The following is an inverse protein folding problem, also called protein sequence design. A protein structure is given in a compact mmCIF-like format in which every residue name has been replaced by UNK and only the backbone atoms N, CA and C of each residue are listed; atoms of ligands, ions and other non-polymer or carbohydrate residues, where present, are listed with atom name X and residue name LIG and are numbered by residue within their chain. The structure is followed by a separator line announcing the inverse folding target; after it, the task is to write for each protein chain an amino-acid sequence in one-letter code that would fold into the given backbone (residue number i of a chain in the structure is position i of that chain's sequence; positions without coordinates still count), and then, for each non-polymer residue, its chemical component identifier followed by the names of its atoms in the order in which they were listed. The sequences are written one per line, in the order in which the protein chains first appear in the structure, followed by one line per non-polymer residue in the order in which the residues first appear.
data_IF_067085991375
#
_entry.id   IF_067085991375
#
_cell.length_a   1.000
_cell.length_b   1.000
_cell.length_c   1.000
_cell.angle_alpha   90.00
_cell.angle_beta   90.00
_cell.angle_gamma   90.00
#
_symmetry.space_group_name_H-M   'P 1'
#
loop_
_entity.id
_entity.type
_entity.pdbx_description
1 polymer ?
#
# COMPACT_ATOMS: atom_id res chain seq x y z
N UNK A 1 -40.44 -42.13 -7.50
CA UNK A 1 -39.97 -41.28 -6.87
C UNK A 1 -38.46 -41.65 -5.70
N UNK A 2 -38.32 -42.58 -5.02
CA UNK A 2 -37.11 -43.48 -4.21
C UNK A 2 -36.04 -43.10 -4.67
N UNK A 3 -35.76 -43.29 -5.70
CA UNK A 3 -34.38 -43.45 -6.31
C UNK A 3 -33.84 -41.89 -7.24
N UNK A 4 -34.39 -41.31 -7.27
CA UNK A 4 -34.07 -40.02 -7.44
C UNK A 4 -33.35 -39.26 -7.06
N UNK A 5 -33.44 -39.22 -5.69
CA UNK A 5 -33.11 -38.22 -4.40
C UNK A 5 -31.62 -38.98 -4.22
N UNK A 6 -31.34 -40.65 -4.33
CA UNK A 6 -30.08 -41.71 -4.20
C UNK A 6 -29.10 -40.82 -5.18
N UNK A 7 -29.46 -41.01 -6.39
CA UNK A 7 -29.02 -40.11 -7.61
C UNK A 7 -27.80 -39.01 -7.10
N UNK A 8 -28.77 -37.74 -6.79
CA UNK A 8 -28.51 -36.80 -6.66
C UNK A 8 -27.52 -36.63 -5.44
N UNK A 9 -27.94 -37.49 -4.50
CA UNK A 9 -26.74 -37.39 -3.13
C UNK A 9 -25.71 -38.05 -3.96
N UNK A 10 -25.89 -38.80 -4.20
CA UNK A 10 -24.28 -39.08 -5.04
C UNK A 10 -23.47 -38.28 -5.92
N UNK A 11 -23.82 -37.95 -6.59
CA UNK A 11 -23.45 -37.00 -7.55
C UNK A 11 -23.30 -35.46 -6.94
N UNK A 12 -23.41 -35.58 -5.44
CA UNK A 12 -23.30 -34.62 -4.90
C UNK A 12 -21.58 -34.75 -4.07
N UNK A 13 -21.89 -35.88 -3.62
CA UNK A 13 -20.46 -36.50 -2.93
C UNK A 13 -19.40 -36.87 -4.26
N UNK A 14 -20.04 -37.08 -5.34
CA UNK A 14 -18.33 -37.38 -6.05
C UNK A 14 -18.24 -35.52 -6.74
N UNK A 15 -19.01 -34.77 -6.45
CA UNK A 15 -18.02 -32.91 -7.16
C UNK A 15 -17.14 -33.15 -5.71
N UNK A 16 -17.61 -33.35 -4.54
CA UNK A 16 -16.86 -32.95 -3.31
C UNK A 16 -15.85 -34.16 -3.23
N UNK A 17 -15.41 -34.79 -3.83
CA UNK A 17 -14.44 -35.62 -4.16
C UNK A 17 -13.06 -35.23 -4.85
N UNK A 18 -13.76 -35.30 -6.11
CA UNK A 18 -13.04 -34.27 -7.19
C UNK A 18 -12.50 -32.58 -6.98
N UNK A 19 -12.79 -31.71 -6.12
CA UNK A 19 -12.46 -30.95 -4.91
C UNK A 19 -11.20 -30.94 -3.91
N UNK A 20 -10.87 -31.84 -3.54
CA UNK A 20 -9.49 -32.00 -2.84
C UNK A 20 -8.38 -32.67 -3.85
N UNK A 21 -7.97 -30.91 -3.24
CA UNK A 21 -6.73 -30.89 -3.54
C UNK A 21 -5.46 -31.61 -4.70
N UNK A 22 -5.02 -31.06 -5.79
CA UNK A 22 -4.16 -30.94 -6.32
C UNK A 22 -2.98 -31.55 -5.66
N UNK A 23 -2.35 -33.06 -5.94
CA UNK A 23 -1.34 -33.74 -5.31
C UNK A 23 -0.32 -32.82 -4.73
N UNK A 24 0.38 -32.95 -3.43
CA UNK A 24 1.49 -31.68 -3.20
C UNK A 24 2.54 -31.44 -4.22
N UNK A 25 2.36 -30.86 -5.29
CA UNK A 25 3.76 -30.54 -6.24
C UNK A 25 5.23 -30.88 -5.57
N UNK A 26 5.41 -32.44 -5.59
CA UNK A 26 6.82 -32.27 -5.51
C UNK A 26 7.64 -31.48 -5.58
N UNK A 27 7.95 -30.18 -5.33
CA UNK A 27 9.08 -29.79 -5.25
C UNK A 27 10.46 -30.20 -5.20
N UNK A 28 11.15 -30.53 -6.68
CA UNK A 28 12.66 -31.31 -6.14
C UNK A 28 13.29 -30.85 -5.26
N UNK A 29 14.15 -31.06 -4.33
CA UNK A 29 15.25 -31.01 -3.53
C UNK A 29 16.52 -30.11 -3.49
N UNK A 30 16.67 -30.24 -5.19
CA UNK A 30 18.08 -29.01 -5.75
C UNK A 30 16.95 -27.65 -6.13
N UNK A 31 16.28 -26.85 -4.74
CA UNK A 31 16.09 -25.66 -4.75
C UNK A 31 16.91 -25.21 -4.95
N UNK A 32 17.39 -24.87 -6.44
CA UNK A 32 18.55 -23.95 -6.90
C UNK A 32 18.48 -22.34 -5.54
N UNK A 33 19.56 -22.18 -5.52
CA UNK A 33 19.99 -20.79 -4.63
C UNK A 33 18.87 -20.04 -4.57
N UNK A 34 17.70 -19.36 -3.57
CA UNK A 34 16.86 -18.64 -4.42
C UNK A 34 16.86 -17.76 -4.56
N UNK A 35 16.15 -16.73 -5.93
CA UNK A 35 16.32 -15.26 -6.44
C UNK A 35 15.99 -14.72 -5.12
N UNK A 36 16.63 -13.74 -5.05
CA UNK A 36 16.81 -12.99 -3.74
C UNK A 36 16.35 -11.50 -4.33
N UNK A 37 15.30 -11.05 -3.66
CA UNK A 37 14.41 -9.66 -4.02
C UNK A 37 15.29 -8.60 -2.96
N UNK A 38 16.09 -7.62 -4.15
CA UNK A 38 17.07 -6.97 -3.34
C UNK A 38 16.56 -5.60 -3.50
N UNK A 39 15.29 -5.20 -3.84
CA UNK A 39 14.82 -4.41 -3.79
C UNK A 39 13.04 -3.89 -4.55
N UNK A 40 12.34 -3.11 -4.16
CA UNK A 40 11.16 -2.62 -4.73
C UNK A 40 10.74 -1.47 -5.50
N UNK A 41 11.12 -1.41 -7.04
CA UNK A 41 11.37 -0.19 -7.43
C UNK A 41 9.57 0.49 -7.85
N UNK A 42 8.65 -0.20 -8.33
CA UNK A 42 7.75 0.50 -8.14
C UNK A 42 6.05 -0.68 -7.66
N UNK A 43 5.33 -0.09 -6.94
CA UNK A 43 4.49 -0.98 -5.97
C UNK A 43 3.30 0.06 -6.25
N UNK A 44 2.26 0.03 -6.94
CA UNK A 44 0.71 0.67 -6.77
C UNK A 44 -0.19 -0.05 -7.36
N UNK A 45 -1.12 0.80 -7.00
CA UNK A 45 -2.68 0.58 -7.65
C UNK A 45 -2.93 1.87 -8.34
N UNK A 46 -4.19 1.65 -9.68
CA UNK A 46 -3.91 2.63 -10.97
C UNK A 46 -5.37 2.54 -11.25
N UNK A 47 -5.35 3.37 -12.74
CA UNK A 47 -6.42 3.83 -13.65
C UNK A 47 -5.82 4.01 -15.01
N UNK A 48 -6.49 2.68 -16.21
CA UNK A 48 -6.18 3.61 -16.99
C UNK A 48 -7.42 3.69 -17.88
N UNK A 49 -7.36 5.57 -18.24
CA UNK A 49 -8.77 5.24 -19.07
C UNK A 49 -8.44 5.70 -20.71
N UNK A 50 -9.15 5.38 -21.30
CA UNK A 50 -9.50 5.45 -22.86
C UNK A 50 -9.36 7.29 -22.80
N UNK A 51 -8.93 8.04 -24.13
CA UNK A 51 -9.27 9.79 -23.97
C UNK A 51 -9.90 9.63 -25.22
N UNK A 52 -10.83 8.27 -26.08
CA UNK A 52 -11.65 9.12 -26.74
C UNK A 52 -13.03 8.49 -25.78
N UNK A 53 -13.09 7.84 -24.69
CA UNK A 53 -14.17 7.36 -23.78
C UNK A 53 -14.17 7.51 -22.43
N UNK A 54 -14.41 8.06 -21.56
CA UNK A 54 -14.15 8.52 -20.16
C UNK A 54 -14.83 7.53 -19.08
N UNK A 55 -15.39 6.80 -19.75
CA UNK A 55 -16.27 5.63 -19.17
C UNK A 55 -15.81 4.05 -18.98
N UNK A 56 -14.96 4.32 -20.48
CA UNK A 56 -13.99 2.89 -20.81
C UNK A 56 -12.25 3.47 -19.96
N UNK A 57 -12.48 3.23 -18.18
CA UNK A 57 -11.04 2.60 -18.21
C UNK A 57 -11.28 1.28 -16.88
N UNK A 58 -9.57 1.15 -17.09
CA UNK A 58 -9.01 -0.40 -16.74
C UNK A 58 -8.40 0.28 -15.30
N UNK A 59 -8.62 -1.08 -14.23
CA UNK A 59 -7.80 -1.29 -13.15
C UNK A 59 -6.88 -1.56 -13.27
N UNK A 60 -5.31 -0.85 -12.92
CA UNK A 60 -4.30 -0.95 -12.41
C UNK A 60 -3.17 -1.53 -11.16
N UNK A 61 -2.65 -3.19 -11.32
CA UNK A 61 -1.90 -2.87 -9.98
C UNK A 61 -0.98 -3.66 -10.54
N UNK A 62 0.30 -2.87 -10.16
CA UNK A 62 1.73 -2.77 -11.02
C UNK A 62 2.62 -3.28 -9.71
N UNK A 63 3.44 -4.07 -9.92
CA UNK A 63 4.72 -4.42 -8.82
C UNK A 63 5.78 -4.62 -9.89
N UNK A 64 6.75 -3.71 -9.64
CA UNK A 64 8.57 -4.06 -10.50
C UNK A 64 9.67 -3.91 -9.01
N UNK A 65 10.62 -4.81 -9.25
CA UNK A 65 11.60 -4.99 -8.35
C UNK A 65 12.91 -5.52 -9.13
N UNK A 66 13.85 -5.62 -8.49
CA UNK A 66 15.17 -5.97 -8.78
C UNK A 66 15.55 -6.84 -8.25
N UNK A 67 15.60 -8.54 -8.98
CA UNK A 67 15.97 -9.81 -8.17
C UNK A 67 17.86 -10.14 -8.55
N UNK A 68 18.16 -10.70 -7.53
CA UNK A 68 19.18 -11.51 -7.47
C UNK A 68 19.59 -12.45 -7.77
N UNK A 69 20.05 -13.21 -8.71
CA UNK A 69 20.23 -14.44 -8.93
C UNK A 69 21.55 -15.09 -9.07
N UNK A 70 21.71 -16.03 -8.46
CA UNK A 70 22.98 -16.51 -8.17
C UNK A 70 23.78 -17.08 -9.38
N UNK A 71 25.01 -17.10 -9.39
CA UNK A 71 25.62 -17.28 -10.71
C UNK A 71 25.69 -18.37 -11.17
N UNK A 72 25.39 -19.75 -10.01
CA UNK A 72 25.03 -20.99 -11.00
C UNK A 72 23.95 -21.39 -12.07
N UNK A 73 23.12 -20.08 -12.43
CA UNK A 73 21.86 -20.14 -12.99
C UNK A 73 21.99 -19.37 -14.36
N UNK A 74 23.02 -18.59 -14.71
CA UNK A 74 23.20 -17.94 -15.67
C UNK A 74 23.48 -19.25 -17.04
N UNK A 75 22.59 -19.45 -17.67
CA UNK A 75 22.75 -20.87 -18.72
C UNK A 75 23.30 -20.08 -19.94
N UNK A 76 23.95 -20.27 -20.78
CA UNK A 76 24.13 -19.01 -21.92
C UNK A 76 23.22 -18.46 -22.95
N UNK A 77 22.30 -19.19 -22.84
CA UNK A 77 21.16 -19.05 -23.20
C UNK A 77 20.65 -17.20 -22.88
N UNK A 78 21.14 -16.77 -22.05
CA UNK A 78 21.12 -15.78 -20.85
C UNK A 78 21.77 -14.79 -22.05
N UNK A 79 22.96 -14.93 -22.17
CA UNK A 79 24.21 -13.44 -22.58
C UNK A 79 23.92 -13.13 -23.66
N UNK A 80 22.68 -12.53 -24.07
CA UNK A 80 22.47 -12.18 -25.14
C UNK A 80 21.30 -11.12 -25.16
N UNK A 81 20.86 -10.98 -23.25
CA UNK A 81 19.88 -10.15 -23.09
C UNK A 81 20.33 -9.17 -22.51
N UNK A 82 20.22 -8.09 -22.80
CA UNK A 82 20.88 -6.55 -22.71
C UNK A 82 20.49 -5.95 -21.25
N UNK A 83 19.77 -7.10 -20.08
CA UNK A 83 18.66 -6.23 -19.34
C UNK A 83 19.62 -6.83 -18.05
N UNK A 84 20.80 -6.80 -17.86
CA UNK A 84 21.66 -7.82 -16.57
C UNK A 84 22.27 -6.94 -15.91
N UNK A 85 22.48 -5.84 -14.75
CA UNK A 85 23.10 -5.52 -14.22
C UNK A 85 23.67 -6.01 -13.32
N UNK A 86 25.41 -6.06 -13.38
CA UNK A 86 26.45 -6.74 -12.07
C UNK A 86 26.44 -6.22 -10.93
N UNK A 87 25.92 -6.10 -10.02
CA UNK A 87 25.85 -5.35 -8.91
C UNK A 87 26.48 -5.99 -7.87
N UNK A 88 27.75 -5.14 -7.28
CA UNK A 88 29.07 -5.94 -5.94
C UNK A 88 28.12 -5.74 -4.88
N UNK A 89 27.51 -6.09 -4.39
CA UNK A 89 27.22 -6.39 -2.81
C UNK A 89 28.40 -5.94 -1.79
N UNK A 90 28.52 -5.62 -0.71
CA UNK A 90 29.33 -5.43 0.57
C UNK A 90 28.91 -5.99 1.25
N UNK A 91 29.16 -7.15 1.25
CA UNK A 91 28.51 -8.54 2.56
C UNK A 91 29.59 -8.78 3.67
N UNK A 92 29.97 -8.43 4.88
CA UNK A 92 30.61 -8.82 5.60
C UNK A 92 31.61 -9.24 5.41
N UNK A 93 32.82 -8.11 4.85
CA UNK A 93 34.38 -8.16 4.46
C UNK A 93 34.55 -9.12 2.90
N UNK A 94 33.50 -9.47 2.19
CA UNK A 94 33.56 -10.08 0.88
C UNK A 94 32.29 -9.27 0.30
N UNK A 95 33.76 -8.64 -0.92
CA UNK A 95 32.43 -8.64 -2.31
C UNK A 95 32.39 -9.07 -2.95
N UNK A 96 30.90 -9.30 -3.19
CA UNK A 96 30.12 -10.54 -4.18
C UNK A 96 29.49 -9.63 -5.00
N UNK A 97 29.74 -10.05 -5.92
CA UNK A 97 28.94 -9.30 -7.42
C UNK A 97 27.81 -10.37 -7.86
N UNK A 98 26.85 -10.13 -7.82
CA UNK A 98 25.70 -10.72 -8.06
C UNK A 98 24.88 -10.10 -9.38
N UNK A 99 24.52 -10.97 -10.55
CA UNK A 99 23.85 -10.33 -11.60
C UNK A 99 22.78 -9.68 -11.01
N UNK A 100 21.99 -8.93 -10.99
CA UNK A 100 20.72 -8.61 -10.70
C UNK A 100 19.70 -8.20 -12.34
N UNK A 101 18.62 -8.52 -12.39
CA UNK A 101 18.17 -8.15 -13.08
C UNK A 101 16.78 -7.49 -12.94
N UNK A 102 15.84 -6.28 -13.21
CA UNK A 102 14.71 -6.04 -13.23
C UNK A 102 13.40 -6.99 -13.89
N UNK A 103 12.46 -7.29 -12.81
CA UNK A 103 11.27 -8.06 -12.77
C UNK A 103 10.22 -7.30 -12.85
N UNK A 104 9.02 -7.06 -13.29
CA UNK A 104 7.79 -6.45 -13.11
C UNK A 104 6.79 -7.61 -13.54
N UNK A 105 5.24 -7.15 -12.53
CA UNK A 105 4.17 -7.66 -12.79
C UNK A 105 3.23 -6.36 -13.11
N UNK A 106 2.47 -6.71 -14.21
CA UNK A 106 1.02 -5.52 -13.80
C UNK A 106 -0.16 -6.16 -13.74
N UNK A 107 -1.48 -5.64 -13.44
CA UNK A 107 -2.26 -6.29 -13.73
C UNK A 107 -2.94 -5.49 -14.33
N UNK A 108 -4.32 -5.93 -15.60
CA UNK A 108 -4.98 -4.82 -15.93
C UNK A 108 -6.46 -5.67 -16.19
N UNK A 109 -7.12 -4.53 -15.19
CA UNK A 109 -8.34 -5.23 -15.14
C UNK A 109 -8.57 -6.89 -14.52
N UNK A 110 -7.87 -7.42 -13.85
CA UNK A 110 -7.63 -8.88 -13.68
C UNK A 110 -6.60 -9.65 -14.28
N UNK A 111 -6.26 -9.76 -15.68
CA UNK A 111 -5.40 -10.09 -16.38
C UNK A 111 -4.04 -9.71 -15.85
N UNK A 112 -3.40 -11.20 -16.03
CA UNK A 112 -1.39 -10.51 -15.63
C UNK A 112 -0.32 -10.61 -16.95
N UNK A 113 0.45 -9.46 -16.76
CA UNK A 113 1.17 -9.31 -18.08
C UNK A 113 2.00 -9.32 -17.28
N UNK A 114 3.65 -9.76 -17.96
CA UNK A 114 5.22 -9.57 -17.48
C UNK A 114 5.55 -8.34 -17.90
N UNK A 115 6.19 -7.60 -17.18
CA UNK A 115 6.79 -6.48 -17.66
C UNK A 115 8.48 -7.17 -18.08
N UNK A 116 8.55 -6.48 -19.25
CA UNK A 116 10.28 -7.08 -19.75
C UNK A 116 10.81 -5.75 -20.33
N UNK A 117 12.27 -5.83 -20.76
CA UNK A 117 12.82 -4.36 -21.18
C UNK A 117 12.53 -2.84 -20.69
N UNK A 118 12.44 -3.48 -18.60
CA UNK A 118 12.08 -2.51 -17.73
C UNK A 118 13.22 -1.06 -18.06
N UNK A 119 13.08 -0.15 -18.67
CA UNK A 119 13.89 0.77 -18.27
C UNK A 119 13.53 1.82 -17.08
N UNK A 120 14.66 2.52 -16.45
CA UNK A 120 13.98 3.72 -15.37
C UNK A 120 15.22 4.60 -15.38
N UNK A 121 15.20 5.69 -16.12
CA UNK A 121 15.56 6.97 -16.07
C UNK A 121 14.93 8.32 -15.45
N UNK A 122 15.75 8.91 -14.65
CA UNK A 122 15.37 10.24 -14.23
C UNK A 122 13.78 10.29 -14.28
N UNK A 123 13.80 9.41 -13.10
CA UNK A 123 11.90 9.77 -12.88
C UNK A 123 10.91 9.27 -14.14
N UNK A 124 11.37 8.79 -14.90
CA UNK A 124 10.31 7.94 -15.71
C UNK A 124 10.67 6.58 -15.78
N UNK A 125 9.98 5.92 -16.47
CA UNK A 125 9.81 4.07 -16.58
C UNK A 125 9.12 3.69 -17.52
N UNK A 126 9.58 2.70 -18.44
CA UNK A 126 9.21 2.16 -19.89
C UNK A 126 9.59 0.62 -19.48
N UNK A 127 7.96 -0.04 -20.20
CA UNK A 127 8.43 -1.43 -20.23
C UNK A 127 7.60 -2.08 -21.25
N UNK A 128 7.58 -3.30 -21.51
CA UNK A 128 6.88 -4.20 -22.35
C UNK A 128 5.87 -4.90 -22.11
N UNK A 129 4.76 -5.32 -22.49
CA UNK A 129 3.90 -5.64 -21.77
C UNK A 129 3.78 -7.23 -22.64
N UNK A 130 4.12 -8.57 -21.33
CA UNK A 130 4.39 -9.45 -22.26
C UNK A 130 3.04 -10.27 -21.56
N UNK A 131 2.46 -11.58 -22.51
CA UNK A 131 1.27 -12.60 -22.08
C UNK A 131 1.53 -14.03 -22.58
N UNK A 132 1.79 -14.41 -22.38
CA UNK A 132 2.04 -16.23 -22.71
C UNK A 132 3.03 -16.12 -23.67
N UNK A 133 4.42 -15.29 -23.65
CA UNK A 133 5.43 -14.85 -24.42
C UNK A 133 5.22 -14.17 -25.72
N UNK A 134 4.08 -13.77 -26.05
CA UNK A 134 3.63 -12.86 -27.16
C UNK A 134 3.86 -11.18 -26.50
N UNK A 135 4.34 -9.65 -27.31
CA UNK A 135 4.14 -9.06 -26.89
C UNK A 135 2.96 -7.93 -27.34
N UNK A 136 1.74 -7.93 -25.97
CA UNK A 136 0.94 -7.53 -26.28
C UNK A 136 1.00 -6.12 -26.11
N UNK A 137 1.67 -5.29 -25.79
CA UNK A 137 1.73 -3.81 -25.48
C UNK A 137 2.90 -3.10 -24.86
N UNK A 138 3.07 -1.93 -24.49
CA UNK A 138 3.87 -1.23 -23.83
C UNK A 138 3.65 -0.37 -22.82
N UNK A 139 4.28 0.22 -21.97
CA UNK A 139 3.60 1.57 -20.53
C UNK A 139 4.95 2.20 -20.51
N UNK A 140 4.69 3.32 -20.13
CA UNK A 140 5.89 4.11 -20.32
C UNK A 140 4.39 5.34 -19.22
N UNK A 141 5.76 5.90 -17.92
CA UNK A 141 5.26 6.33 -17.08
C UNK A 141 6.19 7.52 -16.74
N UNK A 142 6.09 8.85 -16.26
CA UNK A 142 6.79 9.72 -15.50
C UNK A 142 6.38 9.74 -14.31
N UNK A 143 7.21 10.05 -13.33
CA UNK A 143 6.61 10.82 -11.78
C UNK A 143 6.29 12.15 -11.44
N UNK A 144 5.47 12.28 -11.03
CA UNK A 144 4.62 13.56 -11.07
C UNK A 144 4.38 13.88 -9.57
N UNK A 145 5.34 15.01 -9.28
CA UNK A 145 4.78 15.37 -7.40
C UNK A 145 3.47 16.15 -7.28
N UNK A 146 2.87 15.60 -6.82
CA UNK A 146 1.11 16.49 -6.25
C UNK A 146 0.93 16.40 -4.91
N UNK A 147 1.33 17.67 -4.47
CA UNK A 147 1.62 17.71 -2.96
C UNK A 147 2.70 16.96 -2.35
N UNK A 148 2.15 16.10 -1.50
CA UNK A 148 2.87 15.18 -0.56
C UNK A 148 3.21 14.00 -1.49
N UNK A 149 2.76 13.62 -2.21
CA UNK A 149 2.68 12.46 -2.75
C UNK A 149 3.03 12.53 -4.36
N UNK A 150 3.79 11.30 -4.58
CA UNK A 150 4.10 10.99 -5.95
C UNK A 150 3.16 10.07 -6.38
N UNK A 151 3.17 10.63 -8.51
CA UNK A 151 1.92 9.87 -8.66
C UNK A 151 2.69 9.28 -9.98
N UNK A 152 2.40 8.00 -10.51
CA UNK A 152 3.33 7.96 -12.12
C UNK A 152 1.55 8.20 -12.85
N UNK A 153 2.34 8.62 -14.40
CA UNK A 153 1.46 9.08 -15.36
C UNK A 153 1.80 8.91 -16.43
N UNK A 154 1.16 8.59 -17.37
CA UNK A 154 1.50 8.21 -18.90
C UNK A 154 0.86 7.43 -19.60
N UNK A 155 1.49 6.64 -20.50
CA UNK A 155 0.63 6.53 -21.24
C UNK A 155 1.10 4.32 -21.54
N UNK A 156 -0.16 3.82 -21.86
CA UNK A 156 -0.17 2.55 -21.59
C UNK A 156 -0.77 1.91 -22.95
N UNK A 157 -0.11 1.19 -24.04
CA UNK A 157 -0.57 0.42 -25.11
C UNK A 157 -1.30 -0.61 -24.66
N UNK A 158 -2.12 -1.21 -25.12
CA UNK A 158 -2.44 -2.78 -25.26
C UNK A 158 -3.31 -2.91 -26.21
N UNK A 159 -3.28 -4.15 -27.14
CA UNK A 159 -3.84 -4.40 -28.42
C UNK A 159 -4.15 -3.14 -29.01
N UNK A 160 -3.05 -2.33 -29.50
CA UNK A 160 -3.41 -1.30 -30.26
C UNK A 160 -3.83 -0.05 -29.79
N UNK A 161 -5.01 -0.25 -28.49
CA UNK A 161 -5.36 1.05 -28.14
C UNK A 161 -4.93 1.60 -26.95
N UNK A 162 -4.77 2.75 -26.96
CA UNK A 162 -4.17 3.85 -26.46
C UNK A 162 -4.99 4.45 -24.82
N UNK A 163 -4.14 4.04 -23.75
CA UNK A 163 -5.17 4.01 -22.61
C UNK A 163 -4.17 5.55 -21.73
N UNK A 164 -4.30 6.35 -21.63
CA UNK A 164 -3.63 7.11 -19.87
C UNK A 164 -3.74 6.79 -18.81
N UNK A 165 -2.43 6.37 -18.38
CA UNK A 165 -2.23 5.80 -17.30
C UNK A 165 -1.92 6.39 -16.10
N UNK A 166 -2.43 6.14 -14.68
CA UNK A 166 -2.39 7.13 -13.42
C UNK A 166 -2.10 5.77 -12.59
N UNK A 167 -1.03 5.59 -11.79
CA UNK A 167 -0.61 4.99 -10.78
C UNK A 167 -0.17 5.75 -9.36
N UNK A 168 -1.62 5.29 -8.54
CA UNK A 168 -1.70 6.05 -7.49
C UNK A 168 -1.22 4.86 -5.96
N UNK A 169 -0.22 6.31 -4.80
CA UNK A 169 -0.28 5.47 -3.79
C UNK A 169 1.06 4.52 -4.06
N UNK A 170 2.11 4.69 -4.74
CA UNK A 170 3.64 4.05 -4.37
C UNK A 170 3.28 3.74 -3.11
N UNK A 171 4.01 2.89 -2.81
CA UNK A 171 4.42 2.31 -1.07
C UNK A 171 5.71 3.23 -1.28
N UNK A 172 6.49 4.45 -0.66
CA UNK A 172 8.03 4.71 -0.98
C UNK A 172 8.56 3.44 -0.86
N UNK A 173 9.83 3.41 -1.12
CA UNK A 173 10.80 2.45 -1.71
C UNK A 173 11.05 2.57 0.15
N UNK A 174 11.07 0.82 0.63
CA UNK A 174 11.41 1.24 2.10
C UNK A 174 13.28 1.78 2.32
N UNK A 175 13.90 1.76 1.60
CA UNK A 175 15.58 2.35 1.37
C UNK A 175 15.24 4.04 1.70
N UNK A 176 14.26 4.70 0.81
CA UNK A 176 13.71 6.17 1.38
C UNK A 176 13.82 6.77 2.72
N UNK A 177 12.98 5.63 3.52
CA UNK A 177 12.85 5.95 4.65
C UNK A 177 14.12 5.51 5.59
N UNK A 178 14.91 4.61 5.27
CA UNK A 178 16.41 4.02 5.73
C UNK A 178 17.37 5.70 5.32
N UNK A 179 17.17 6.49 4.67
CA UNK A 179 18.27 6.96 3.45
C UNK A 179 17.41 8.41 4.54
N UNK A 180 16.53 8.97 4.42
CA UNK A 180 15.86 9.61 5.39
C UNK A 180 15.52 10.12 6.94
N UNK A 181 16.04 8.45 7.12
CA UNK A 181 16.26 8.26 8.95
C UNK A 181 17.71 8.25 9.24
N UNK A 182 18.73 8.33 8.15
CA UNK A 182 19.96 8.49 8.52
C UNK A 182 19.92 9.89 8.41
N UNK A 183 19.46 10.65 7.55
CA UNK A 183 19.62 11.94 7.54
C UNK A 183 19.24 12.61 8.72
N UNK A 184 17.99 12.37 8.86
CA UNK A 184 17.17 12.51 10.37
C UNK A 184 18.10 12.61 11.49
N UNK A 185 18.94 11.09 11.64
CA UNK A 185 19.60 10.46 12.68
C UNK A 185 20.85 11.44 13.03
N UNK A 186 21.74 11.97 11.70
CA UNK A 186 22.67 13.14 11.33
C UNK A 186 21.91 14.30 11.81
N UNK A 187 21.11 14.74 11.36
CA UNK A 187 20.83 16.19 12.10
C UNK A 187 20.11 16.45 13.11
N UNK A 188 19.50 15.81 13.83
CA UNK A 188 18.66 15.54 15.40
C UNK A 188 19.16 14.76 16.25
N UNK A 189 20.50 13.91 16.18
CA UNK A 189 21.19 13.14 16.67
C UNK A 189 20.17 11.50 17.21
N UNK A 190 20.82 10.70 18.49
CA UNK A 190 20.27 9.28 18.41
C UNK A 190 18.28 9.95 18.64
N UNK A 191 17.69 9.88 18.81
CA UNK A 191 16.56 9.39 19.02
C UNK A 191 15.82 9.00 20.03
N UNK A 192 15.08 9.65 21.29
CA UNK A 192 15.08 8.69 22.28
C UNK A 192 14.32 7.50 22.36
N UNK A 193 14.31 6.67 23.18
CA UNK A 193 13.08 5.61 22.89
C UNK A 193 12.34 6.06 23.44
N UNK A 194 10.81 4.99 22.42
CA UNK A 194 9.76 5.44 22.38
C UNK A 194 8.91 5.76 23.71
N UNK A 195 7.80 6.32 24.51
CA UNK A 195 7.77 6.51 26.09
C UNK A 195 7.22 4.65 26.25
N UNK A 196 7.82 4.72 27.32
CA UNK A 196 7.32 2.83 27.52
C UNK A 196 5.91 2.70 28.36
N UNK A 197 5.49 1.28 27.42
CA UNK A 197 3.74 0.79 27.89
C UNK A 197 3.34 1.78 28.59
N UNK A 198 3.93 1.67 30.49
CA UNK A 198 3.45 2.37 31.18
C UNK A 198 3.35 3.59 31.36
N UNK A 199 3.98 4.53 30.63
CA UNK A 199 4.27 5.84 30.74
C UNK A 199 2.72 6.15 29.58
N UNK A 200 2.43 5.82 28.72
CA UNK A 200 1.52 5.80 27.60
C UNK A 200 0.52 5.11 28.44
N UNK A 201 -0.05 4.05 28.99
CA UNK A 201 -0.90 3.82 29.85
C UNK A 201 -1.53 4.93 31.28
N UNK A 202 -0.51 4.94 31.75
CA UNK A 202 -0.67 6.22 32.69
C UNK A 202 -0.85 7.72 32.18
N UNK A 203 -0.24 8.37 31.06
CA UNK A 203 -0.87 9.39 30.54
C UNK A 203 -2.79 9.10 30.07
N UNK A 204 -2.71 8.24 29.54
CA UNK A 204 -3.91 7.76 29.28
C UNK A 204 -5.37 8.09 30.38
N UNK A 205 -5.03 6.99 31.35
CA UNK A 205 -5.68 7.35 32.75
C UNK A 205 -5.77 8.25 33.16
N UNK A 206 -4.61 9.71 33.26
CA UNK A 206 -4.54 10.64 33.71
C UNK A 206 -5.69 11.72 32.94
N UNK A 207 -6.05 10.92 31.95
CA UNK A 207 -6.25 11.92 30.60
C UNK A 207 -5.88 13.13 30.23
N UNK A 208 -4.55 12.46 29.87
CA UNK A 208 -3.58 12.94 28.98
C UNK A 208 -3.50 12.60 27.70
N UNK A 209 -2.58 13.23 27.04
CA UNK A 209 -2.33 12.76 25.27
C UNK A 209 -0.75 12.93 25.11
N UNK A 210 -0.53 12.11 24.51
CA UNK A 210 1.19 12.18 24.12
C UNK A 210 1.05 13.08 22.94
N UNK A 211 2.38 13.91 23.24
CA UNK A 211 2.87 14.88 21.75
C UNK A 211 4.04 14.65 21.75
N UNK A 212 4.39 14.67 20.53
CA UNK A 212 5.35 14.86 19.81
C UNK A 212 5.84 16.03 19.08
N UNK A 213 6.55 17.18 20.01
CA UNK A 213 6.79 18.44 19.54
C UNK A 213 8.06 18.21 18.48
N UNK A 214 8.29 19.48 18.28
CA UNK A 214 9.21 19.69 17.35
C UNK A 214 10.10 20.80 17.63
N UNK A 215 11.39 20.89 18.03
CA UNK A 215 12.85 21.62 18.14
C UNK A 215 12.62 22.92 17.28
N UNK A 216 13.53 23.96 17.36
CA UNK A 216 14.16 24.56 16.38
C UNK A 216 13.98 24.18 15.29
N UNK A 217 15.08 23.06 14.67
CA UNK A 217 15.70 22.50 13.79
C UNK A 217 14.37 21.44 13.08
N UNK A 218 13.90 21.85 13.73
CA UNK A 218 12.13 20.36 13.38
C UNK A 218 12.61 18.93 13.41
N UNK A 219 13.67 18.68 14.53
CA UNK A 219 13.80 17.82 14.96
C UNK A 219 12.97 17.05 15.73
N UNK A 220 11.85 15.84 15.92
CA UNK A 220 11.16 15.32 16.73
C UNK A 220 11.39 15.52 17.98
N UNK A 221 11.28 16.41 19.09
CA UNK A 221 11.45 16.13 20.42
C UNK A 221 11.01 14.66 21.41
N UNK A 222 11.45 14.40 22.73
CA UNK A 222 11.16 13.09 23.31
C UNK A 222 9.84 13.30 23.36
N UNK A 223 8.51 12.22 23.50
CA UNK A 223 7.27 12.19 23.54
C UNK A 223 6.99 12.72 24.97
N UNK A 224 6.28 13.62 24.69
CA UNK A 224 5.87 14.13 26.23
C UNK A 224 3.78 14.10 26.42
N UNK A 225 3.69 13.17 27.71
CA UNK A 225 2.39 13.69 28.15
C UNK A 225 2.00 14.26 28.66
N UNK A 226 0.76 15.70 27.69
CA UNK A 226 0.49 16.81 27.97
C UNK A 226 -0.98 16.37 28.56
N UNK A 227 -0.72 16.87 30.00
CA UNK A 227 -2.37 16.89 30.60
C UNK A 227 -3.25 17.53 29.79
N UNK A 228 -4.71 17.20 29.24
CA UNK A 228 -5.64 17.46 28.47
C UNK A 228 -5.75 18.64 29.39
N UNK A 229 -5.32 20.26 29.47
CA UNK A 229 -5.48 21.98 30.14
C UNK A 229 -7.47 21.65 29.68
N UNK A 230 -7.95 21.08 31.25
CA UNK A 230 -8.91 20.83 31.35
C UNK A 230 -9.77 20.96 30.98
N UNK A 231 -10.68 19.83 29.52
CA UNK A 231 -12.11 19.89 29.16
C UNK A 231 -12.93 20.75 30.04
N UNK A 232 -13.58 21.54 29.26
CA UNK A 232 -15.10 22.66 30.44
C UNK A 232 -15.20 21.80 30.59
N UNK A 233 -16.34 21.47 31.99
CA UNK A 233 -16.68 20.64 32.47
C UNK A 233 -18.27 20.78 31.72
N UNK A 234 -18.71 20.24 30.47
CA UNK A 234 -20.13 20.26 29.86
C UNK A 234 -21.26 19.80 31.01
N UNK A 235 -22.01 20.33 31.53
CA UNK A 235 -23.46 19.56 32.32
C UNK A 235 -23.82 19.10 30.83
N UNK A 236 -23.88 17.75 31.29
CA UNK A 236 -24.74 16.36 30.51
C UNK A 236 -26.09 16.68 30.51
N UNK A 237 -26.86 16.88 29.23
CA UNK A 237 -28.86 17.19 28.96
C UNK A 237 -29.07 16.68 29.69
N UNK A 238 -30.57 17.34 29.77
CA UNK A 238 -31.12 16.89 31.43
C UNK A 238 -32.35 16.20 30.56
N UNK A 239 -33.09 14.53 31.14
CA UNK A 239 -34.35 14.02 30.51
C UNK A 239 -35.23 15.51 30.01
N UNK A 240 -35.35 16.36 30.25
CA UNK A 240 -36.20 17.16 29.43
C UNK A 240 -35.76 17.64 28.44
N UNK A 241 -34.11 17.89 28.46
CA UNK A 241 -33.92 18.14 26.98
C UNK A 241 -33.67 17.15 25.79
N UNK A 242 -33.33 16.08 26.44
CA UNK A 242 -32.87 14.78 25.30
C UNK A 242 -34.58 14.25 25.23
N UNK A 243 -35.72 14.60 25.53
CA UNK A 243 -37.10 14.67 25.17
C UNK A 243 -37.78 15.67 24.31
N UNK A 244 -37.31 17.12 24.55
CA UNK A 244 -37.28 18.32 23.83
C UNK A 244 -36.61 17.62 22.21
N UNK A 245 -35.33 17.35 22.35
CA UNK A 245 -34.87 16.84 20.99
C UNK A 245 -35.35 16.17 19.86
N UNK A 246 -35.59 14.85 20.71
CA UNK A 246 -36.63 14.16 20.26
C UNK A 246 -38.31 14.18 19.57
N UNK A 247 -38.96 14.98 20.45
CA UNK A 247 -40.15 15.25 19.78
C UNK A 247 -40.05 16.17 18.77
N UNK A 248 -38.66 16.45 18.51
CA UNK A 248 -38.96 17.57 17.09
C UNK A 248 -37.94 17.07 16.04
N UNK A 249 -37.83 15.37 16.02
CA UNK A 249 -37.57 14.36 15.47
C UNK A 249 -35.87 14.67 15.20
N UNK A 250 -35.16 15.09 15.86
CA UNK A 250 -33.61 15.26 16.48
C UNK A 250 -33.41 14.00 17.36
N UNK A 251 -31.67 14.05 16.97
CA UNK A 251 -30.77 13.24 17.71
C UNK A 251 -29.79 14.18 18.57
N UNK A 252 -29.65 13.42 20.09
CA UNK A 252 -28.28 14.38 20.58
C UNK A 252 -27.60 13.76 20.37
N UNK A 253 -26.57 14.30 19.50
CA UNK A 253 -24.99 13.94 19.01
C UNK A 253 -23.94 15.11 19.90
N UNK A 254 -23.19 13.99 20.74
CA UNK A 254 -22.00 14.65 21.19
C UNK A 254 -21.06 13.87 20.05
N UNK A 255 -19.70 14.95 20.45
CA UNK A 255 -18.54 14.65 20.10
C UNK A 255 -17.66 14.85 20.63
N UNK A 256 -16.37 14.38 20.33
CA UNK A 256 -15.27 15.20 21.02
C UNK A 256 -13.92 15.51 20.05
N UNK A 257 -13.43 16.81 20.70
CA UNK A 257 -12.83 17.77 19.69
C UNK A 257 -11.44 16.82 19.52
N UNK A 258 -10.86 18.31 18.51
CA UNK A 258 -9.18 17.85 18.69
C UNK A 258 -7.90 17.56 19.58
N UNK A 259 -8.83 18.16 20.80
CA UNK A 259 -8.13 17.73 21.78
C UNK A 259 -8.78 16.49 22.69
N UNK A 260 -9.22 15.44 21.98
CA UNK A 260 -9.88 14.66 23.04
C UNK A 260 -10.84 15.14 23.76
N UNK A 261 -11.54 16.71 24.06
CA UNK A 261 -12.60 17.13 25.00
C UNK A 261 -13.67 17.02 24.34
N UNK A 262 -14.71 16.26 25.40
CA UNK A 262 -16.24 16.11 24.73
C UNK A 262 -16.86 17.28 24.77
N UNK A 263 -17.05 17.06 23.38
CA UNK A 263 -18.01 18.26 22.71
C UNK A 263 -19.41 18.30 23.64
N UNK A 264 -19.87 19.50 23.84
CA UNK A 264 -21.45 19.70 24.43
C UNK A 264 -22.21 19.34 23.56
N UNK A 265 -23.35 18.07 23.96
CA UNK A 265 -23.93 17.24 23.22
C UNK A 265 -25.93 18.64 23.04
N UNK A 266 -25.48 18.27 21.51
CA UNK A 266 -26.30 19.08 20.62
C UNK A 266 -27.46 18.57 19.70
N UNK A 267 -28.79 19.25 20.12
CA UNK A 267 -29.69 18.30 18.94
C UNK A 267 -29.83 18.43 17.66
N UNK A 268 -29.84 17.49 17.11
CA UNK A 268 -29.31 17.81 15.35
C UNK A 268 -30.55 17.07 14.93
N UNK A 269 -30.98 17.88 13.96
CA UNK A 269 -32.45 17.24 13.24
C UNK A 269 -31.96 16.01 11.93
N UNK A 270 -32.86 15.16 11.69
CA UNK A 270 -32.87 14.51 10.70
C UNK A 270 -32.96 15.08 9.42
N UNK A 271 -32.45 16.32 9.19
CA UNK A 271 -32.45 16.89 7.99
C UNK A 271 -31.39 17.64 6.96
N UNK A 272 -30.10 17.74 8.07
CA UNK A 272 -28.68 18.38 7.60
C UNK A 272 -28.84 19.69 7.50
N UNK A 273 -30.10 20.37 7.73
CA UNK A 273 -29.27 21.98 7.37
C UNK A 273 -29.16 22.72 9.16
N UNK A 274 -27.92 22.60 9.21
CA UNK A 274 -27.39 23.70 10.05
C UNK A 274 -28.09 25.07 9.52
N UNK A 275 -28.70 25.11 10.62
CA UNK A 275 -28.75 26.94 10.09
C UNK A 275 -28.03 27.31 11.64
N UNK A 276 -27.21 28.56 11.19
CA UNK A 276 -26.45 29.22 11.43
C UNK A 276 -26.80 30.24 12.22
N UNK A 277 -27.16 30.20 13.90
CA UNK A 277 -27.21 31.26 14.80
C UNK A 277 -26.32 32.24 15.50
#
# INVERSE_FOLDING_TARGET
MRWTFAFLILMLVVAFAAAQGEPPYNVPSNIPERATLIGLSLIGRGIAVNPSDVMDFKVLRVGAGRVALPLRNLTNETTDSEDFEIRCINQTRRERCVPVIRVGVIFIDGERYLLKKIDVMNESVSAVLVKNNTEEGTIALVKVRKGMSDIWAGTLNISGMNYFAYILGTQHPLVELREAGRELKKKCGPMEPPVNASELTRCHQEGGRIVIERDENGCPLAPRCVKSTGCPPFAEPTQAQIDACKRRGGQMLGGVDERGCQLRKRCVMAGGETGEE
#
